data_IF_410642776163
#
_entry.id   IF_410642776163
#
_cell.length_a   1.000
_cell.length_b   1.000
_cell.length_c   1.000
_cell.angle_alpha   90.00
_cell.angle_beta   90.00
_cell.angle_gamma   90.00
#
_symmetry.space_group_name_H-M   'P 1'
#
loop_
_entity.id
_entity.type
_entity.pdbx_description
1 polymer ?
#
# COMPACT_ATOMS: atom_id res chain seq x y z
N UNK A 1 -27.09 51.08 8.92
CA UNK A 1 -26.53 49.76 10.20
C UNK A 1 -26.14 48.21 9.77
N UNK A 2 -26.48 48.07 8.44
CA UNK A 2 -26.50 46.39 8.20
C UNK A 2 -24.80 46.69 7.45
N UNK A 3 -23.67 46.89 7.93
CA UNK A 3 -22.49 47.06 6.77
C UNK A 3 -21.59 46.10 8.16
N UNK A 4 -21.74 46.39 9.23
CA UNK A 4 -20.97 45.78 10.03
C UNK A 4 -20.39 44.29 10.42
N UNK A 5 -21.64 43.64 10.12
CA UNK A 5 -21.50 42.41 11.10
C UNK A 5 -21.19 41.23 9.99
N UNK A 6 -20.82 41.49 8.60
CA UNK A 6 -20.43 40.47 7.44
C UNK A 6 -18.56 40.53 7.22
N UNK A 7 -17.69 40.88 8.55
CA UNK A 7 -16.72 41.07 7.93
C UNK A 7 -15.99 40.51 9.23
N UNK A 8 -16.36 39.88 10.35
CA UNK A 8 -15.95 39.05 11.23
C UNK A 8 -15.91 37.06 11.25
N UNK A 9 -16.63 36.89 10.04
CA UNK A 9 -16.53 35.61 9.81
C UNK A 9 -16.30 35.00 8.88
N UNK A 10 -14.81 35.31 8.57
CA UNK A 10 -13.79 34.93 7.15
C UNK A 10 -12.51 34.85 8.63
N UNK A 11 -12.39 35.12 9.49
CA UNK A 11 -11.26 34.68 10.66
C UNK A 11 -11.10 33.70 11.08
N UNK A 12 -12.49 32.99 11.36
CA UNK A 12 -12.61 31.59 12.02
C UNK A 12 -12.34 30.42 10.99
N UNK A 13 -13.23 30.84 10.15
CA UNK A 13 -13.22 29.69 8.90
C UNK A 13 -11.62 29.28 8.44
N UNK A 14 -10.63 30.18 8.15
CA UNK A 14 -9.31 30.29 7.74
C UNK A 14 -8.56 29.57 8.95
N UNK A 15 -8.98 29.86 10.57
CA UNK A 15 -8.03 28.97 11.34
C UNK A 15 -8.11 27.67 11.57
N UNK A 16 -9.46 27.00 10.91
CA UNK A 16 -10.24 25.91 11.22
C UNK A 16 -9.39 25.09 10.10
N UNK A 17 -9.17 25.72 8.62
CA UNK A 17 -8.60 24.86 7.56
C UNK A 17 -6.99 24.92 7.83
N UNK A 18 -6.35 26.40 8.20
CA UNK A 18 -4.74 25.54 8.60
C UNK A 18 -4.57 24.61 9.76
N UNK A 19 -6.01 24.58 10.76
CA UNK A 19 -5.52 23.61 11.83
C UNK A 19 -5.38 22.33 11.20
N UNK A 20 -6.69 22.26 10.40
CA UNK A 20 -7.10 21.25 9.87
C UNK A 20 -5.52 20.20 8.91
N UNK A 21 -5.30 21.40 7.94
CA UNK A 21 -4.02 21.15 7.40
C UNK A 21 -3.28 21.37 8.46
N UNK A 22 -2.77 21.44 9.53
CA UNK A 22 -1.56 21.91 10.02
C UNK A 22 -1.42 20.36 10.88
N UNK A 23 -2.86 19.58 11.28
CA UNK A 23 -3.09 18.54 12.13
C UNK A 23 -3.03 17.23 10.87
N UNK A 24 -2.96 17.29 9.50
CA UNK A 24 -3.16 16.77 8.37
C UNK A 24 -1.62 16.50 7.73
N UNK A 25 -0.75 17.34 8.08
CA UNK A 25 0.57 17.72 7.69
C UNK A 25 1.33 16.88 8.89
N UNK A 26 1.14 17.37 10.25
CA UNK A 26 2.13 16.57 11.38
C UNK A 26 1.55 15.47 11.43
N UNK A 27 0.25 15.08 11.37
CA UNK A 27 -0.26 13.23 11.58
C UNK A 27 0.53 12.39 10.46
N UNK A 28 1.27 13.02 9.44
CA UNK A 28 2.25 12.41 8.39
C UNK A 28 3.47 12.04 8.94
N UNK A 29 3.41 12.14 10.63
CA UNK A 29 4.39 11.59 11.26
C UNK A 29 5.20 9.74 11.10
N UNK A 30 6.48 10.38 10.28
CA UNK A 30 7.46 9.18 10.23
C UNK A 30 7.10 7.90 10.02
N UNK A 31 6.94 7.75 8.87
CA UNK A 31 8.16 6.33 8.00
C UNK A 31 9.61 6.64 8.63
N UNK A 32 9.86 6.44 9.38
CA UNK A 32 11.28 6.21 9.60
C UNK A 32 11.76 5.80 8.65
N UNK A 33 12.62 6.69 7.93
CA UNK A 33 13.62 6.23 6.76
C UNK A 33 14.37 4.79 7.84
N UNK A 34 13.86 3.51 7.84
CA UNK A 34 14.74 2.31 7.83
C UNK A 34 15.47 2.56 6.37
N UNK A 35 16.60 2.52 6.11
CA UNK A 35 17.73 2.54 5.42
C UNK A 35 17.21 0.42 4.50
N UNK A 36 16.42 1.43 3.71
CA UNK A 36 15.58 -0.06 2.92
C UNK A 36 17.28 0.20 1.88
N UNK A 37 18.19 -0.42 2.15
CA UNK A 37 19.06 -1.46 1.56
C UNK A 37 18.59 -1.94 0.00
N UNK A 38 19.04 -0.60 -0.73
CA UNK A 38 18.56 -0.69 -2.14
C UNK A 38 18.35 -2.80 -2.56
N UNK A 39 16.90 -2.80 -2.52
CA UNK A 39 16.45 -4.29 -2.57
C UNK A 39 17.45 -4.97 -4.03
N UNK A 40 18.13 -5.99 -4.17
CA UNK A 40 18.77 -6.26 -4.90
C UNK A 40 17.14 -6.20 -6.33
N UNK A 41 17.74 -5.87 -7.28
CA UNK A 41 17.11 -5.91 -9.15
C UNK A 41 16.39 -6.86 -8.78
N UNK A 42 15.03 -7.16 -9.52
CA UNK A 42 15.00 -8.39 -9.77
C UNK A 42 15.24 -9.35 -10.93
N UNK A 43 15.58 -10.27 -10.41
CA UNK A 43 15.83 -11.37 -10.86
C UNK A 43 14.62 -12.12 -12.04
N UNK A 44 14.72 -11.42 -13.14
CA UNK A 44 13.26 -11.64 -14.12
C UNK A 44 13.82 -13.46 -14.66
N UNK A 45 14.70 -14.19 -14.88
CA UNK A 45 15.28 -15.18 -14.93
C UNK A 45 14.51 -16.41 -14.09
N UNK A 46 14.30 -16.11 -12.54
CA UNK A 46 14.30 -16.76 -11.62
C UNK A 46 12.45 -16.45 -11.17
N UNK A 47 12.22 -15.43 -11.24
CA UNK A 47 11.00 -15.54 -11.56
C UNK A 47 9.81 -16.27 -12.48
N UNK A 48 10.81 -16.45 -13.62
CA UNK A 48 10.25 -17.09 -14.85
C UNK A 48 10.33 -18.53 -14.54
N UNK A 49 11.58 -18.75 -14.10
CA UNK A 49 11.87 -20.46 -13.83
C UNK A 49 10.85 -21.05 -12.83
N UNK A 50 10.58 -19.94 -11.97
CA UNK A 50 9.44 -20.31 -10.91
C UNK A 50 7.91 -20.35 -11.59
N UNK A 51 7.49 -19.92 -12.87
CA UNK A 51 6.79 -19.73 -13.47
C UNK A 51 5.58 -18.20 -12.87
N UNK A 52 6.46 -16.89 -12.94
CA UNK A 52 6.07 -15.86 -12.76
C UNK A 52 6.21 -15.19 -14.27
N UNK A 53 5.32 -14.50 -14.63
CA UNK A 53 5.56 -13.04 -15.83
C UNK A 53 4.94 -11.93 -14.91
N UNK A 54 6.84 -11.36 -14.62
CA UNK A 54 6.62 -10.02 -14.02
C UNK A 54 7.38 -9.05 -15.12
N UNK A 55 6.81 -8.13 -15.16
CA UNK A 55 6.35 -6.62 -15.94
C UNK A 55 7.48 -5.82 -15.51
N UNK A 56 7.78 -5.77 -14.02
CA UNK A 56 8.84 -4.68 -13.51
C UNK A 56 8.92 -5.00 -12.55
N UNK A 57 9.93 -4.26 -12.04
CA UNK A 57 10.59 -4.25 -10.76
C UNK A 57 9.37 -4.25 -9.46
N UNK A 58 8.58 -3.99 -9.35
CA UNK A 58 7.47 -3.63 -8.60
C UNK A 58 6.05 -3.77 -8.86
N UNK A 59 6.36 -5.13 -9.53
CA UNK A 59 4.92 -5.87 -10.24
C UNK A 59 4.04 -6.29 -9.23
N UNK A 60 3.09 -5.56 -8.16
CA UNK A 60 2.37 -6.12 -7.15
C UNK A 60 1.02 -6.83 -7.71
N UNK A 61 0.72 -7.23 -8.54
CA UNK A 61 0.24 -7.69 -9.44
C UNK A 61 -0.09 -9.93 -9.32
N UNK A 62 1.73 -9.49 -9.06
CA UNK A 62 2.03 -10.59 -9.03
C UNK A 62 1.72 -11.95 -7.43
N UNK A 63 1.44 -10.77 -6.26
CA UNK A 63 0.98 -11.41 -5.44
C UNK A 63 -0.33 -11.38 -5.06
N UNK A 64 -0.66 -13.19 -4.90
CA UNK A 64 -2.21 -13.52 -4.68
C UNK A 64 -3.06 -12.34 -4.12
N UNK A 65 -3.97 -12.17 -4.69
CA UNK A 65 -5.22 -11.39 -3.81
C UNK A 65 -4.91 -9.52 -4.28
N UNK A 66 -3.95 -9.72 -4.97
CA UNK A 66 -3.40 -8.12 -5.28
C UNK A 66 -3.96 -8.47 -6.93
N UNK A 67 -4.81 -7.62 -6.99
CA UNK A 67 -5.66 -7.86 -8.23
C UNK A 67 -4.96 -6.00 -9.21
N UNK A 68 -5.41 -5.60 -10.41
CA UNK A 68 -5.06 -4.18 -11.12
C UNK A 68 -5.13 -3.02 -10.02
N UNK A 69 -6.55 -3.29 -9.85
CA UNK A 69 -7.07 -2.20 -8.86
C UNK A 69 -6.83 -2.05 -8.04
N UNK A 70 -6.37 -3.01 -6.90
CA UNK A 70 -5.87 -3.03 -5.47
C UNK A 70 -4.25 -2.50 -6.14
N UNK A 71 -3.46 -3.06 -6.69
CA UNK A 71 -2.44 -2.00 -6.97
C UNK A 71 -2.41 -0.85 -7.08
N UNK A 72 -3.47 -0.23 -8.27
CA UNK A 72 -3.47 0.68 -8.49
C UNK A 72 -4.18 2.03 -6.57
N UNK A 73 -4.57 0.88 -6.11
CA UNK A 73 -4.98 1.74 -4.88
C UNK A 73 -3.69 1.91 -3.73
N UNK A 74 -3.17 0.38 -3.76
CA UNK A 74 -1.91 0.63 -2.76
C UNK A 74 -0.74 1.70 -3.12
N UNK A 75 -0.71 2.12 -4.34
CA UNK A 75 0.37 2.76 -5.26
C UNK A 75 -0.43 4.13 -4.75
N UNK A 76 -1.02 4.44 -5.20
CA UNK A 76 -2.01 6.03 -4.83
C UNK A 76 -1.96 6.35 -2.82
N UNK A 77 -1.79 5.33 -2.32
CA UNK A 77 -1.52 5.46 -1.24
C UNK A 77 -0.34 4.83 -0.25
N UNK A 78 0.99 5.14 -1.20
CA UNK A 78 2.44 4.96 -1.01
C UNK A 78 2.98 3.87 -0.82
N UNK A 79 2.10 2.21 -0.63
CA UNK A 79 2.19 1.12 -0.69
C UNK A 79 2.81 0.52 -2.24
N UNK A 80 3.86 1.15 -3.26
CA UNK A 80 3.87 1.27 -4.61
C UNK A 80 4.99 0.09 -5.03
N UNK A 81 5.85 -0.82 -3.92
CA UNK A 81 6.56 -1.64 -4.40
C UNK A 81 6.70 -3.14 -3.49
N UNK A 82 7.60 -4.14 -3.71
CA UNK A 82 7.45 -5.54 -3.40
C UNK A 82 8.46 -4.76 -1.75
N UNK A 83 9.18 -3.82 -1.23
CA UNK A 83 9.71 -4.08 -0.56
C UNK A 83 8.48 -3.29 0.87
N UNK A 84 7.74 -2.02 0.16
CA UNK A 84 6.91 -1.42 1.34
C UNK A 84 5.62 -1.95 1.15
N UNK A 85 5.30 -3.04 0.49
CA UNK A 85 4.00 -3.59 0.70
C UNK A 85 4.48 -4.98 1.74
N UNK A 86 5.79 -5.52 2.03
CA UNK A 86 5.95 -6.21 2.77
C UNK A 86 6.43 -5.50 4.36
N UNK A 87 6.45 -4.16 3.92
CA UNK A 87 6.74 -3.22 5.27
C UNK A 87 5.54 -2.97 5.93
N UNK A 88 4.34 -3.13 5.15
CA UNK A 88 2.90 -2.58 5.30
C UNK A 88 2.44 -3.93 6.59
N UNK A 89 1.99 -3.51 7.42
CA UNK A 89 1.22 -3.94 8.45
C UNK A 89 -0.35 -4.50 7.97
N UNK A 90 -0.59 -5.51 8.34
CA UNK A 90 -2.23 -6.04 8.14
C UNK A 90 -3.21 -4.90 8.48
N UNK A 91 -3.30 -4.42 8.86
CA UNK A 91 -3.83 -3.36 10.08
C UNK A 91 -4.04 -2.04 8.77
N UNK A 92 -2.86 -1.43 8.42
CA UNK A 92 -2.60 -0.80 7.71
C UNK A 92 -2.98 -0.51 6.22
N UNK A 93 -3.25 -2.17 5.99
CA UNK A 93 -3.69 -2.35 4.64
C UNK A 93 -5.43 -2.46 4.48
N UNK A 94 -5.51 -3.01 5.34
CA UNK A 94 -7.07 -3.08 5.66
C UNK A 94 -7.33 -1.62 5.43
N UNK A 95 -7.02 -1.00 6.22
CA UNK A 95 -7.38 0.95 5.99
C UNK A 95 -7.73 1.77 5.15
N UNK A 96 -6.61 1.06 4.14
CA UNK A 96 -6.30 1.37 2.94
C UNK A 96 -7.42 0.78 1.98
N UNK A 97 -7.76 -0.35 1.70
CA UNK A 97 -8.71 -0.75 1.27
C UNK A 97 -9.93 -0.68 1.56
N UNK A 98 -10.30 -0.49 2.70
CA UNK A 98 -11.39 0.36 3.54
C UNK A 98 -11.63 1.85 3.19
N UNK A 99 -10.76 2.48 2.80
CA UNK A 99 -10.63 4.10 2.02
C UNK A 99 -10.76 3.83 0.71
N UNK A 100 -10.80 2.91 0.15
CA UNK A 100 -10.98 2.84 -1.25
C UNK A 100 -12.60 2.33 -1.50
N UNK A 101 -13.14 2.07 -0.65
CA UNK A 101 -14.98 2.06 -0.32
C UNK A 101 -15.14 0.03 -0.67
N UNK A 102 -16.78 0.34 -1.10
CA UNK A 102 -16.58 -1.36 -1.04
C UNK A 102 -16.92 -1.88 -1.58
N UNK A 103 -16.29 -2.06 -3.15
CA UNK A 103 -15.44 -2.40 -4.25
C UNK A 103 -14.57 -3.19 -3.50
N UNK A 104 -13.90 -2.99 -2.44
CA UNK A 104 -12.56 -3.44 -2.07
C UNK A 104 -12.46 -4.22 -0.89
N UNK A 105 -13.81 -4.48 0.16
CA UNK A 105 -14.18 -5.29 1.28
C UNK A 105 -14.06 -6.72 1.35
N UNK A 106 -14.19 -7.42 -0.21
CA UNK A 106 -13.83 -8.62 -0.44
C UNK A 106 -12.77 -9.25 -0.22
N UNK A 107 -11.26 -8.38 -0.23
CA UNK A 107 -10.09 -8.49 0.01
C UNK A 107 -9.61 -8.55 1.21
N UNK A 108 -8.77 -9.51 0.95
CA UNK A 108 -7.70 -10.69 2.73
C UNK A 108 -6.42 -9.72 2.34
N UNK A 109 -5.87 -8.70 2.81
CA UNK A 109 -4.49 -8.53 2.93
C UNK A 109 -3.38 -9.06 3.69
N UNK A 110 -3.87 -10.09 4.55
CA UNK A 110 -3.19 -11.07 5.43
C UNK A 110 -1.79 -11.20 4.89
N UNK A 111 -1.44 -12.12 4.07
CA UNK A 111 -0.73 -12.89 3.58
C UNK A 111 0.21 -11.89 2.78
N UNK A 112 -0.53 -10.67 2.29
CA UNK A 112 0.02 -10.14 1.29
C UNK A 112 1.24 -9.50 1.48
N UNK A 113 2.04 -8.94 2.88
CA UNK A 113 3.09 -8.39 3.37
C UNK A 113 4.28 -9.79 3.09
N UNK A 114 3.98 -11.11 3.55
CA UNK A 114 4.64 -12.35 3.53
C UNK A 114 5.39 -12.60 2.05
N UNK A 115 4.24 -12.60 1.64
CA UNK A 115 4.04 -12.66 -0.01
C UNK A 115 4.75 -11.54 -0.90
N UNK A 116 4.81 -10.53 -0.98
CA UNK A 116 5.60 -9.55 -1.19
C UNK A 116 7.08 -9.62 -0.60
N UNK A 117 7.17 -10.01 0.54
CA UNK A 117 8.75 -10.22 0.93
C UNK A 117 9.79 -11.15 0.56
N UNK A 118 8.91 -12.16 0.05
CA UNK A 118 9.68 -13.23 -0.59
C UNK A 118 9.87 -12.81 -2.18
N UNK A 119 8.91 -12.02 -2.66
CA UNK A 119 9.03 -11.47 -4.39
C UNK A 119 10.24 -10.21 -3.89
N UNK A 120 10.13 -9.46 -3.22
CA UNK A 120 11.70 -8.38 -2.63
C UNK A 120 12.87 -8.98 -2.63
N UNK A 121 13.28 -10.37 -2.08
CA UNK A 121 14.22 -10.61 -1.67
C UNK A 121 14.52 -12.29 -3.02
N UNK A 122 13.91 -11.60 -4.42
CA UNK A 122 14.05 -12.59 -5.17
C UNK A 122 13.89 -14.58 -4.80
N UNK A 123 13.18 -14.65 -3.34
CA UNK A 123 12.76 -15.88 -3.28
C UNK A 123 11.64 -16.30 -4.03
N UNK A 124 11.35 -16.50 -5.62
CA UNK A 124 10.49 -16.98 -6.11
C UNK A 124 9.85 -18.11 -6.38
N UNK A 125 11.08 -19.12 -5.96
CA UNK A 125 10.24 -20.45 -5.73
C UNK A 125 9.64 -20.67 -4.39
N UNK A 126 10.24 -19.77 -3.35
CA UNK A 126 9.32 -19.90 -1.72
C UNK A 126 8.11 -19.47 -1.95
N UNK A 127 7.97 -18.19 -2.78
CA UNK A 127 6.21 -17.47 -3.90
C UNK A 127 5.96 -18.40 -3.67
N UNK A 128 5.95 -19.18 -4.97
CA UNK A 128 5.46 -19.92 -5.64
C UNK A 128 4.59 -21.15 -4.67
N UNK A 129 5.51 -21.99 -3.59
CA UNK A 129 5.34 -22.81 -2.83
C UNK A 129 4.25 -21.90 -1.76
N UNK A 130 4.41 -20.90 -1.54
CA UNK A 130 3.74 -20.63 -0.19
C UNK A 130 2.08 -20.12 -1.10
N UNK A 131 2.60 -19.73 -2.44
CA UNK A 131 0.30 -19.52 -3.25
C UNK A 131 0.04 -20.67 -2.83
N UNK A 132 0.41 -22.00 -3.55
CA UNK A 132 -0.37 -23.32 -3.84
C UNK A 132 -0.27 -24.10 -2.46
N UNK A 133 -0.12 -23.13 -0.76
CA UNK A 133 -0.90 -23.42 0.31
C UNK A 133 -2.18 -22.22 0.51
N UNK A 134 -1.97 -21.27 -0.52
CA UNK A 134 -3.11 -20.45 -0.49
C UNK A 134 -4.25 -20.60 -1.17
N UNK A 135 -5.60 -19.78 -0.87
CA UNK A 135 -6.68 -19.92 -1.84
C UNK A 135 -7.07 -18.40 -1.53
N UNK A 136 -6.97 -18.14 -3.18
CA UNK A 136 -7.15 -16.58 -3.21
C UNK A 136 -6.32 -15.36 -2.33
N UNK A 137 -5.23 -15.88 -2.11
CA UNK A 137 -4.24 -15.17 -1.00
C UNK A 137 -4.57 -15.44 0.33
N UNK A 138 -5.63 -16.13 0.99
CA UNK A 138 -5.88 -16.08 2.71
C UNK A 138 -5.35 -17.83 2.58
N UNK A 139 -4.67 -17.95 3.80
CA UNK A 139 -4.70 -19.64 4.43
C UNK A 139 -5.88 -20.24 4.30
N UNK A 140 -5.31 -21.34 3.85
CA UNK A 140 -6.30 -22.69 3.89
C UNK A 140 -7.02 -23.25 5.37
#
# INVERSE_FOLDING_TARGET
MLQFILCNLWGLLAGALLGWLASWLLGRGRLAASTIAAAPGIDYAAAKAAGFVVSGPDNLEIIEGVGPKIAHLLRSNGVGTFALLAAASQSALKDILKKGGPAYDIANPETWPEQAGLAAQNRWQDLRNLMERLDAGVRR
#
